data_IF_688539159017
#
_entry.id   IF_688539159017
#
_cell.length_a   1.000
_cell.length_b   1.000
_cell.length_c   1.000
_cell.angle_alpha   90.00
_cell.angle_beta   90.00
_cell.angle_gamma   90.00
#
_symmetry.space_group_name_H-M   'P 1'
#
loop_
_entity.id
_entity.type
_entity.pdbx_description
1 polymer ?
#
# COMPACT_ATOMS: atom_id res chain seq x y z
N UNK A 1 -61.50 -29.83 -40.80
CA UNK A 1 -61.50 -28.67 -40.01
C UNK A 1 -61.56 -28.29 -38.73
N UNK A 2 -60.91 -27.41 -38.09
CA UNK A 2 -60.33 -26.92 -36.83
C UNK A 2 -61.91 -26.10 -36.65
N UNK A 3 -62.59 -26.72 -36.05
CA UNK A 3 -64.02 -26.09 -35.43
C UNK A 3 -63.63 -25.13 -34.06
N UNK A 4 -63.75 -24.18 -34.13
CA UNK A 4 -62.84 -23.40 -32.80
C UNK A 4 -64.38 -22.74 -32.21
N UNK A 5 -64.38 -22.90 -30.67
CA UNK A 5 -65.86 -21.84 -30.34
C UNK A 5 -65.89 -20.57 -30.97
N UNK A 6 -66.79 -19.55 -31.35
CA UNK A 6 -66.59 -18.35 -31.16
C UNK A 6 -65.64 -17.01 -29.95
N UNK A 7 -66.00 -17.88 -28.97
CA UNK A 7 -65.23 -17.34 -27.74
C UNK A 7 -63.60 -17.55 -27.43
N UNK A 8 -62.77 -18.26 -28.19
CA UNK A 8 -61.87 -19.01 -28.68
C UNK A 8 -60.97 -18.47 -29.50
N UNK A 9 -61.57 -18.10 -30.60
CA UNK A 9 -61.36 -17.07 -32.19
C UNK A 9 -61.27 -15.64 -31.10
N UNK A 10 -62.06 -15.06 -30.25
CA UNK A 10 -61.90 -14.11 -29.84
C UNK A 10 -60.85 -14.10 -28.73
N UNK A 11 -60.31 -14.79 -27.81
CA UNK A 11 -59.58 -14.95 -27.16
C UNK A 11 -58.03 -14.74 -27.91
N UNK A 12 -58.10 -15.39 -28.98
CA UNK A 12 -56.53 -16.00 -29.71
C UNK A 12 -56.76 -14.01 -30.48
N UNK A 13 -57.35 -13.90 -31.10
CA UNK A 13 -57.57 -12.33 -31.86
C UNK A 13 -57.45 -11.38 -30.87
N UNK A 14 -57.62 -11.47 -29.82
CA UNK A 14 -57.47 -10.41 -28.62
C UNK A 14 -55.76 -10.32 -28.29
N UNK A 15 -55.50 -11.25 -27.61
CA UNK A 15 -54.28 -11.98 -27.58
C UNK A 15 -52.93 -11.35 -28.68
N UNK A 16 -53.34 -11.48 -29.80
CA UNK A 16 -52.56 -11.15 -30.78
C UNK A 16 -52.27 -9.45 -30.94
N UNK A 17 -53.89 -9.13 -30.73
CA UNK A 17 -53.77 -7.75 -30.88
C UNK A 17 -53.22 -6.91 -29.89
N UNK A 18 -53.34 -7.65 -28.24
CA UNK A 18 -52.30 -7.23 -27.51
C UNK A 18 -50.94 -6.97 -28.07
N UNK A 19 -50.59 -8.33 -27.91
CA UNK A 19 -48.96 -7.97 -28.88
C UNK A 19 -48.93 -7.64 -29.63
N UNK A 20 -48.95 -7.56 -31.12
CA UNK A 20 -48.85 -6.17 -31.97
C UNK A 20 -49.12 -5.11 -31.04
N UNK A 21 -49.83 -4.65 -29.84
CA UNK A 21 -49.80 -3.27 -29.63
C UNK A 21 -48.57 -3.12 -28.95
N UNK A 22 -48.32 -4.09 -27.96
CA UNK A 22 -46.99 -3.61 -27.11
C UNK A 22 -45.62 -3.90 -28.23
N UNK A 23 -45.45 -4.60 -29.13
CA UNK A 23 -44.60 -4.52 -30.53
C UNK A 23 -44.41 -2.94 -31.13
N UNK A 24 -45.41 -2.62 -31.75
CA UNK A 24 -45.33 -1.30 -32.02
C UNK A 24 -45.02 -0.14 -31.50
N UNK A 25 -45.41 -0.07 -29.64
CA UNK A 25 -45.01 0.34 -28.29
C UNK A 25 -43.26 0.56 -28.48
N UNK A 26 -42.71 -0.61 -28.94
CA UNK A 26 -41.21 -0.79 -28.75
C UNK A 26 -40.98 -0.27 -29.85
N UNK A 27 -41.59 0.63 -31.31
CA UNK A 27 -40.75 0.46 -32.34
C UNK A 27 -40.80 2.18 -32.26
N UNK A 28 -39.71 2.59 -30.88
CA UNK A 28 -39.79 3.87 -30.35
C UNK A 28 -38.38 4.16 -31.41
N UNK A 29 -38.47 4.91 -32.89
CA UNK A 29 -37.64 4.87 -33.58
C UNK A 29 -36.99 6.40 -33.68
N UNK A 30 -37.49 7.33 -32.85
CA UNK A 30 -37.32 8.50 -32.32
C UNK A 30 -36.30 8.91 -31.07
N UNK A 31 -36.96 8.11 -29.56
CA UNK A 31 -36.43 8.80 -28.73
C UNK A 31 -36.02 7.79 -27.59
N UNK A 32 -34.48 7.79 -27.45
CA UNK A 32 -33.88 6.84 -26.59
C UNK A 32 -33.87 6.88 -25.10
N UNK A 33 -35.57 7.30 -24.97
CA UNK A 33 -35.95 7.26 -23.31
C UNK A 33 -36.20 5.93 -22.94
N UNK A 34 -35.25 4.91 -22.58
CA UNK A 34 -35.08 3.38 -21.89
C UNK A 34 -36.30 3.53 -20.59
N UNK A 35 -37.51 2.69 -21.53
CA UNK A 35 -38.65 2.91 -20.30
C UNK A 35 -38.74 1.68 -19.96
N UNK A 36 -37.47 0.39 -19.74
CA UNK A 36 -37.31 -1.00 -19.13
C UNK A 36 -35.98 -0.92 -19.67
N UNK A 37 -35.06 -0.90 -18.48
CA UNK A 37 -33.72 -1.57 -18.22
C UNK A 37 -32.66 -0.83 -18.32
N UNK A 38 -32.44 0.60 -17.95
CA UNK A 38 -31.16 1.32 -17.75
C UNK A 38 -30.14 0.56 -16.51
N UNK A 39 -30.46 -0.41 -16.65
CA UNK A 39 -29.18 -1.47 -15.35
C UNK A 39 -28.63 -1.45 -16.28
N UNK A 40 -27.08 -0.72 -15.99
CA UNK A 40 -26.03 -1.06 -16.51
C UNK A 40 -25.84 -2.35 -15.44
N UNK A 41 -25.62 -3.49 -16.00
CA UNK A 41 -24.85 -4.54 -15.60
C UNK A 41 -23.17 -4.14 -15.06
N UNK A 42 -22.97 -3.98 -14.18
CA UNK A 42 -21.21 -3.81 -14.09
C UNK A 42 -20.48 -5.50 -14.33
N UNK A 43 -19.87 -5.33 -15.70
CA UNK A 43 -19.29 -6.42 -15.93
C UNK A 43 -18.18 -6.30 -15.45
N UNK A 44 -17.43 -7.56 -15.47
CA UNK A 44 -15.94 -8.18 -14.08
C UNK A 44 -14.98 -7.52 -15.22
N UNK A 45 -13.65 -7.50 -14.74
CA UNK A 45 -12.08 -6.84 -15.38
C UNK A 45 -12.79 -7.82 -16.86
N UNK A 46 -12.55 -9.22 -17.20
CA UNK A 46 -12.84 -10.15 -18.27
C UNK A 46 -13.44 -9.42 -19.43
N UNK A 47 -14.82 -9.09 -18.65
CA UNK A 47 -15.80 -8.36 -19.66
C UNK A 47 -15.37 -7.32 -19.89
N UNK A 48 -15.05 -6.17 -18.74
CA UNK A 48 -14.56 -5.17 -19.74
C UNK A 48 -12.99 -4.72 -19.99
N UNK A 49 -12.47 -5.57 -19.89
CA UNK A 49 -11.30 -5.25 -20.73
C UNK A 49 -10.25 -4.79 -19.77
N UNK A 50 -9.24 -5.69 -18.71
CA UNK A 50 -8.56 -4.99 -17.95
C UNK A 50 -7.16 -6.34 -17.29
N UNK A 51 -6.56 -5.57 -16.29
CA UNK A 51 -5.53 -6.48 -15.89
C UNK A 51 -5.54 -6.76 -13.97
N UNK A 52 -5.49 -8.00 -13.62
CA UNK A 52 -5.49 -8.04 -12.62
C UNK A 52 -3.45 -8.75 -11.62
N UNK A 53 -3.22 -7.79 -11.26
CA UNK A 53 -1.88 -7.81 -10.78
C UNK A 53 -1.50 -7.82 -8.89
N UNK A 54 -0.92 -9.10 -9.09
CA UNK A 54 -0.80 -9.38 -7.78
C UNK A 54 0.62 -9.32 -7.62
N UNK A 55 1.11 -8.17 -6.39
CA UNK A 55 2.57 -7.71 -6.42
C UNK A 55 2.94 -8.39 -4.83
N UNK A 56 4.25 -8.61 -4.54
CA UNK A 56 5.07 -9.12 -3.93
C UNK A 56 6.40 -8.21 -4.73
N UNK A 57 6.93 -7.80 -3.11
CA UNK A 57 8.22 -7.11 -2.95
C UNK A 57 9.14 -7.71 -1.86
N UNK A 58 10.65 -7.94 -2.06
CA UNK A 58 11.71 -8.28 -1.26
C UNK A 58 12.08 -7.34 -0.39
N UNK A 59 11.62 -7.26 0.57
CA UNK A 59 12.09 -6.41 1.84
C UNK A 59 13.07 -5.92 2.34
N UNK A 60 14.16 -6.88 1.61
CA UNK A 60 15.27 -7.45 2.61
C UNK A 60 16.31 -6.22 2.30
N UNK A 61 16.83 -5.95 0.81
CA UNK A 61 17.27 -5.15 0.07
C UNK A 61 17.00 -3.69 0.67
N UNK A 62 15.96 -3.77 1.12
CA UNK A 62 15.76 -2.14 1.05
C UNK A 62 16.19 -1.76 2.95
N UNK A 63 15.68 -3.05 3.66
CA UNK A 63 16.54 -3.18 5.04
C UNK A 63 17.42 -2.27 5.03
N UNK A 64 18.24 -3.39 4.24
CA UNK A 64 19.81 -3.25 4.28
C UNK A 64 20.04 -1.63 3.66
N UNK A 65 19.77 -1.34 2.77
CA UNK A 65 20.20 0.10 2.28
C UNK A 65 19.60 1.51 3.71
N UNK A 66 18.45 0.95 4.42
CA UNK A 66 18.41 1.78 5.51
C UNK A 66 18.72 1.55 6.46
N UNK A 67 19.70 0.51 6.96
CA UNK A 67 20.89 0.25 7.98
C UNK A 67 22.49 0.80 7.33
N UNK A 68 21.95 0.89 6.35
CA UNK A 68 23.53 1.81 5.72
C UNK A 68 23.49 3.07 6.05
N UNK A 69 22.21 3.40 5.56
CA UNK A 69 21.67 4.90 5.81
C UNK A 69 22.06 5.66 7.12
N UNK A 70 21.46 4.78 7.83
CA UNK A 70 21.54 4.90 9.40
C UNK A 70 23.06 4.72 10.20
N UNK A 71 23.60 3.79 9.51
CA UNK A 71 24.90 4.00 9.88
C UNK A 71 26.06 4.61 9.85
N UNK A 72 25.08 5.33 8.73
CA UNK A 72 26.45 6.64 8.28
C UNK A 72 25.97 7.84 9.14
N UNK A 73 24.37 8.23 9.15
CA UNK A 73 24.20 8.92 10.34
C UNK A 73 24.74 8.62 11.67
N UNK A 74 24.51 7.95 12.11
CA UNK A 74 25.25 7.47 13.48
C UNK A 74 26.78 7.95 13.64
N UNK A 75 27.40 7.34 12.57
CA UNK A 75 28.82 7.76 12.02
C UNK A 75 29.34 9.08 12.22
N UNK A 76 28.31 10.03 11.79
CA UNK A 76 28.21 11.54 11.85
C UNK A 76 28.03 12.00 12.96
N UNK A 77 27.42 11.44 13.72
CA UNK A 77 26.93 12.21 15.12
C UNK A 77 27.74 11.60 16.27
N UNK A 78 28.35 10.58 15.90
CA UNK A 78 29.32 10.15 17.25
C UNK A 78 31.30 10.82 16.66
N UNK A 79 31.52 11.11 15.41
CA UNK A 79 32.11 12.09 14.98
C UNK A 79 31.80 13.60 15.90
N UNK A 80 30.68 14.11 15.56
CA UNK A 80 30.46 15.53 15.89
C UNK A 80 30.47 15.41 17.78
N UNK A 81 30.72 14.39 18.41
CA UNK A 81 30.05 14.88 19.77
C UNK A 81 31.63 13.84 20.26
N UNK A 82 32.54 13.49 19.44
CA UNK A 82 34.12 13.10 19.80
C UNK A 82 33.98 11.71 20.44
N UNK A 83 32.99 10.71 19.93
CA UNK A 83 32.89 10.00 20.67
C UNK A 83 33.77 8.52 20.08
N UNK A 84 34.40 7.62 21.03
CA UNK A 84 35.61 6.97 20.64
C UNK A 84 35.16 5.66 20.25
N UNK A 85 34.29 5.46 19.28
CA UNK A 85 34.14 3.90 17.98
C UNK A 85 34.82 2.99 17.77
N UNK A 86 34.73 1.73 17.59
CA UNK A 86 35.23 0.90 16.99
C UNK A 86 34.33 -0.09 15.99
N UNK A 87 35.31 -0.91 15.19
CA UNK A 87 34.16 -1.90 14.52
C UNK A 87 32.54 -1.42 13.87
N UNK A 88 32.46 -0.17 13.28
CA UNK A 88 30.93 0.18 13.19
C UNK A 88 30.98 -0.84 11.83
N UNK A 89 29.92 -1.91 11.70
CA UNK A 89 29.79 -2.50 10.83
C UNK A 89 28.09 -3.08 10.64
N UNK A 90 27.45 -3.93 9.34
CA UNK A 90 26.20 -3.97 9.68
C UNK A 90 25.90 -5.58 9.39
N UNK A 91 25.79 -6.32 10.56
CA UNK A 91 25.68 -7.64 10.39
C UNK A 91 24.51 -8.19 10.67
N UNK A 92 24.00 -9.23 9.81
CA UNK A 92 22.77 -10.02 10.23
C UNK A 92 21.47 -8.91 10.10
N UNK A 93 21.72 -8.15 9.40
CA UNK A 93 20.17 -6.59 9.81
C UNK A 93 20.40 -5.82 11.01
N UNK A 94 21.49 -5.46 11.73
CA UNK A 94 21.53 -4.88 12.74
C UNK A 94 23.45 -4.38 12.54
N UNK A 95 22.93 -3.08 12.92
CA UNK A 95 24.28 -2.16 13.12
C UNK A 95 24.82 -2.52 14.45
N UNK A 96 26.41 -2.98 14.24
CA UNK A 96 26.80 -3.32 15.71
C UNK A 96 28.70 -2.58 15.49
N UNK A 97 28.90 -1.77 16.76
CA UNK A 97 29.68 -1.18 17.01
C UNK A 97 30.47 -1.20 18.65
N UNK A 98 31.57 -0.93 19.11
CA UNK A 98 32.31 -1.32 20.55
C UNK A 98 32.75 0.54 20.74
N UNK A 99 32.25 0.72 21.96
CA UNK A 99 33.48 1.67 22.51
C UNK A 99 34.55 2.04 23.02
N UNK A 100 35.45 2.33 22.64
CA UNK A 100 36.86 2.27 23.19
C UNK A 100 37.36 2.84 24.17
N UNK A 101 36.40 3.86 25.36
CA UNK A 101 36.09 4.19 26.09
C UNK A 101 35.00 4.04 26.75
N UNK A 102 34.61 3.36 28.02
CA UNK A 102 33.29 2.87 28.71
C UNK A 102 32.85 3.96 29.42
N UNK A 103 33.32 5.01 29.37
CA UNK A 103 32.95 5.95 30.18
C UNK A 103 32.11 7.29 29.26
N UNK A 104 32.39 6.65 28.14
CA UNK A 104 31.44 7.74 27.07
C UNK A 104 29.81 6.89 26.64
N UNK A 105 29.59 5.83 27.30
CA UNK A 105 28.18 4.98 26.89
C UNK A 105 27.51 5.31 27.27
N UNK A 106 26.69 6.73 28.05
CA UNK A 106 25.72 7.79 27.93
C UNK A 106 25.80 8.22 26.94
N UNK A 107 26.98 9.03 26.93
CA UNK A 107 26.90 9.81 25.63
C UNK A 107 26.57 9.31 24.75
N UNK A 108 27.10 8.21 24.20
CA UNK A 108 26.47 7.25 22.79
C UNK A 108 24.95 6.79 23.09
N UNK A 109 24.19 6.45 24.15
CA UNK A 109 23.24 6.36 24.17
C UNK A 109 21.93 7.36 24.26
N UNK A 110 22.93 9.00 24.22
CA UNK A 110 21.85 9.75 24.30
C UNK A 110 22.16 10.30 22.59
N UNK A 111 23.46 10.04 21.73
CA UNK A 111 23.51 10.22 20.03
C UNK A 111 22.56 8.78 19.47
N UNK A 112 22.33 7.60 19.95
CA UNK A 112 21.49 7.07 19.16
C UNK A 112 19.67 7.73 19.23
N UNK A 113 19.84 7.89 20.29
CA UNK A 113 18.41 8.73 20.69
C UNK A 113 18.26 9.86 20.02
N UNK A 114 19.05 10.50 19.53
CA UNK A 114 18.97 11.92 18.77
C UNK A 114 18.53 11.28 17.47
N UNK A 115 19.25 10.48 16.89
CA UNK A 115 19.17 9.79 15.51
C UNK A 115 17.58 9.03 15.36
N UNK A 116 17.18 8.44 16.21
CA UNK A 116 16.30 8.26 16.36
C UNK A 116 14.66 9.19 16.11
N UNK A 117 15.35 10.71 16.52
CA UNK A 117 14.27 11.88 16.96
C UNK A 117 14.35 12.40 15.29
N UNK A 118 15.24 12.19 14.70
CA UNK A 118 15.66 13.25 13.55
C UNK A 118 15.17 12.99 12.26
N UNK A 119 14.53 11.65 12.19
CA UNK A 119 13.53 11.39 10.98
C UNK A 119 12.64 11.94 11.06
N UNK A 120 11.53 12.27 12.27
CA UNK A 120 10.22 12.78 12.25
C UNK A 120 10.19 14.00 11.21
N UNK A 121 11.46 14.53 10.85
CA UNK A 121 11.53 15.95 9.79
C UNK A 121 9.86 15.42 8.89
N UNK A 122 10.13 14.18 8.13
CA UNK A 122 8.62 14.41 6.92
C UNK A 122 7.58 14.05 7.44
N UNK A 123 7.50 13.65 9.34
CA UNK A 123 6.33 13.34 10.07
C UNK A 123 5.63 14.70 10.61
N UNK A 124 6.46 15.64 10.29
CA UNK A 124 5.46 17.18 11.12
C UNK A 124 4.53 17.86 10.03
N UNK A 125 3.61 16.83 9.59
CA UNK A 125 2.20 17.19 8.65
C UNK A 125 1.13 16.51 9.37
N UNK A 126 1.70 15.41 10.63
CA UNK A 126 0.79 14.34 11.08
C UNK A 126 1.07 14.78 12.63
N UNK A 127 0.95 15.69 13.44
CA UNK A 127 1.39 16.26 14.97
C UNK A 127 0.37 15.83 16.07
N UNK A 128 -0.50 14.80 15.76
CA UNK A 128 -1.04 14.62 16.56
C UNK A 128 -1.11 12.79 16.91
N UNK A 129 -0.17 12.11 17.32
CA UNK A 129 -0.14 10.64 17.65
C UNK A 129 1.45 10.22 18.59
N UNK A 130 0.96 10.78 20.07
CA UNK A 130 2.38 10.29 20.83
C UNK A 130 2.67 9.17 20.75
N UNK A 131 2.63 8.38 20.05
CA UNK A 131 3.55 7.51 19.82
C UNK A 131 4.99 7.67 18.85
N UNK A 132 6.21 7.85 20.02
CA UNK A 132 7.47 7.59 19.33
C UNK A 132 8.30 6.64 18.89
N UNK A 133 7.86 6.38 17.42
CA UNK A 133 7.92 5.02 16.92
C UNK A 133 9.42 5.34 17.34
N UNK A 134 10.30 4.90 17.60
CA UNK A 134 11.32 4.47 17.32
C UNK A 134 12.07 3.32 16.50
N UNK A 135 12.61 4.28 15.62
CA UNK A 135 13.16 3.42 14.34
C UNK A 135 14.03 2.05 15.00
N UNK A 136 14.93 2.48 15.89
CA UNK A 136 15.69 0.94 16.18
C UNK A 136 15.12 0.60 17.90
N UNK A 137 15.53 -0.39 18.62
CA UNK A 137 15.76 -0.16 19.83
C UNK A 137 17.39 -1.00 19.85
N UNK A 138 18.24 -0.51 20.96
CA UNK A 138 19.49 -1.22 21.13
C UNK A 138 19.69 -2.35 22.14
N UNK A 139 20.83 -3.07 22.20
CA UNK A 139 21.14 -4.13 23.28
C UNK A 139 22.40 -3.95 23.07
N UNK A 140 23.17 -4.25 24.68
CA UNK A 140 24.58 -4.21 24.73
C UNK A 140 24.76 -5.13 25.31
N UNK A 141 25.63 -6.15 24.85
CA UNK A 141 26.11 -7.58 25.16
C UNK A 141 28.00 -7.54 24.99
N UNK A 142 28.66 -7.89 26.36
CA UNK A 142 29.73 -7.57 26.37
C UNK A 142 30.38 -6.71 25.76
N UNK A 143 30.11 -5.22 26.25
CA UNK A 143 30.32 -4.10 25.32
C UNK A 143 30.10 -3.75 24.11
N UNK A 144 29.73 -4.66 23.43
CA UNK A 144 29.47 -4.56 22.05
C UNK A 144 27.54 -3.93 22.10
N UNK A 145 27.71 -2.59 21.51
CA UNK A 145 26.69 -2.04 20.78
C UNK A 145 25.94 -3.21 19.72
N UNK A 146 24.35 -3.16 19.66
CA UNK A 146 23.54 -3.58 19.02
C UNK A 146 22.38 -3.13 18.46
N UNK A 147 22.53 -2.30 17.70
CA UNK A 147 20.85 -2.06 16.97
C UNK A 147 20.48 -2.17 15.99
N UNK A 148 18.98 -2.63 16.18
CA UNK A 148 18.09 -3.33 15.23
C UNK A 148 17.00 -2.46 15.20
N UNK A 149 16.33 -2.80 14.05
CA UNK A 149 14.95 -2.06 13.44
C UNK A 149 13.96 -2.77 14.56
N UNK A 150 12.89 -1.71 15.14
CA UNK A 150 11.62 -2.18 15.58
C UNK A 150 11.04 -3.45 14.76
N UNK A 151 9.96 -4.19 14.94
CA UNK A 151 9.10 -4.40 14.03
C UNK A 151 8.12 -3.86 13.40
N UNK A 152 7.94 -2.48 14.25
CA UNK A 152 6.63 -1.58 13.80
C UNK A 152 7.10 -1.05 12.36
N UNK A 153 8.68 -0.33 13.08
CA UNK A 153 9.04 0.08 11.80
C UNK A 153 9.40 -0.72 10.25
N UNK A 154 9.48 -1.43 10.47
CA UNK A 154 9.85 -2.91 9.56
C UNK A 154 8.65 -2.93 9.08
N UNK A 155 7.34 -3.20 9.67
CA UNK A 155 5.85 -3.50 9.04
C UNK A 155 5.53 -1.84 8.67
N UNK A 156 6.09 -1.04 8.61
CA UNK A 156 5.78 0.36 8.29
C UNK A 156 6.72 0.67 6.62
N UNK A 157 7.94 0.46 6.57
CA UNK A 157 8.97 -0.30 5.85
C UNK A 157 8.21 -0.73 4.40
N UNK A 158 7.55 -2.14 5.29
CA UNK A 158 7.46 -2.53 3.97
C UNK A 158 5.75 -2.43 3.42
N UNK A 159 4.87 -1.22 4.15
CA UNK A 159 3.46 -0.59 3.92
C UNK A 159 3.76 0.21 2.66
N UNK A 160 5.01 1.30 2.88
CA UNK A 160 5.74 2.21 2.15
C UNK A 160 6.39 1.23 0.76
N UNK A 161 6.96 0.52 0.85
CA UNK A 161 7.50 -0.14 -0.12
C UNK A 161 6.28 -0.45 -1.35
N UNK A 162 5.59 -1.09 -0.66
CA UNK A 162 4.01 -1.88 -1.22
C UNK A 162 3.42 -0.85 -1.88
N UNK A 163 3.32 0.72 -1.42
CA UNK A 163 2.31 1.51 -2.10
C UNK A 163 2.75 2.17 -3.19
N UNK A 164 4.60 2.25 -2.60
CA UNK A 164 5.29 3.05 -3.74
C UNK A 164 5.32 2.11 -5.13
N UNK A 165 5.60 0.62 -5.07
CA UNK A 165 5.16 -0.21 -6.08
C UNK A 165 4.03 0.38 -7.04
N UNK A 166 3.39 0.59 -5.98
CA UNK A 166 1.51 0.32 -6.84
C UNK A 166 1.81 1.98 -7.20
N UNK A 167 2.09 2.62 -7.01
CA UNK A 167 2.41 4.13 -7.34
C UNK A 167 3.26 4.24 -8.59
N UNK A 168 4.22 3.32 -8.91
CA UNK A 168 5.15 3.68 -9.96
C UNK A 168 4.57 2.81 -10.93
N UNK A 169 4.01 1.55 -10.55
CA UNK A 169 3.60 0.37 -11.71
C UNK A 169 1.53 1.76 -12.56
N UNK A 170 1.08 2.64 -11.76
CA UNK A 170 0.21 2.56 -11.95
C UNK A 170 0.97 4.44 -12.98
N UNK A 171 2.03 4.98 -12.62
CA UNK A 171 2.57 5.60 -13.47
C UNK A 171 2.65 5.25 -14.91
N UNK A 172 3.16 3.95 -14.87
CA UNK A 172 3.83 3.68 -15.74
C UNK A 172 2.55 2.98 -16.73
N UNK A 173 1.73 2.49 -16.22
CA UNK A 173 0.40 2.25 -16.93
C UNK A 173 -0.48 3.50 -17.48
N UNK A 174 -0.55 4.55 -16.80
CA UNK A 174 -1.06 5.95 -17.09
C UNK A 174 -0.11 6.47 -18.67
N UNK A 175 1.36 5.97 -18.28
CA UNK A 175 2.26 6.32 -20.04
C UNK A 175 1.90 5.87 -21.00
N UNK A 176 1.07 4.59 -20.92
CA UNK A 176 1.07 4.10 -22.00
C UNK A 176 -0.24 4.76 -23.26
#
# INVERSE_FOLDING_TARGET
MLNFSRLKIGFILSSIVIFFYIFLGNFNFANKTNLFLDKKVNLGLDLQGGSYLLLEIDINPLINKKLEEKAIDLKKIFNEKKLDFKNLSILNNKITFDLKNPVQKDTAINAINETNNKENFFSKIKKNTENTNKDFFYRIEKDIFILQFTEEYIKHLKKDAINQSVEIVRKRVDQL
#
